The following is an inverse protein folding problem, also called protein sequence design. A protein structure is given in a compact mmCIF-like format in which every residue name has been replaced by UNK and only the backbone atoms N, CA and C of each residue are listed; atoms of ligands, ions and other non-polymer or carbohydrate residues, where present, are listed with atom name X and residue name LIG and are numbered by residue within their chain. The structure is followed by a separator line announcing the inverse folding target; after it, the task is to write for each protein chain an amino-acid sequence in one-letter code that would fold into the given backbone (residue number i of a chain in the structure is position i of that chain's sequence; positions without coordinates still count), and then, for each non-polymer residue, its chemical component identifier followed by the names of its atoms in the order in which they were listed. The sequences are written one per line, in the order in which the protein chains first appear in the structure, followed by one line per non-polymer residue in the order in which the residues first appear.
data_IF_640156382921
#
_entry.id   IF_640156382921
#
_cell.length_a   1.000
_cell.length_b   1.000
_cell.length_c   1.000
_cell.angle_alpha   90.00
_cell.angle_beta   90.00
_cell.angle_gamma   90.00
#
_symmetry.space_group_name_H-M   'P 1'
#
loop_
_entity.id
_entity.type
_entity.pdbx_description
1 polymer ?
#
# COMPACT_ATOMS: atom_id res chain seq x y z
N UNK A 1 25.28 0.28 13.06
CA UNK A 1 24.57 1.45 12.65
C UNK A 1 23.73 0.73 12.30
N UNK A 2 22.40 1.03 12.88
CA UNK A 2 21.16 0.71 11.84
C UNK A 2 20.88 1.41 10.99
N UNK A 3 20.64 0.92 10.13
CA UNK A 3 20.10 1.49 8.55
C UNK A 3 18.67 1.51 8.97
N UNK A 4 18.00 3.17 9.47
CA UNK A 4 16.47 3.34 9.27
C UNK A 4 16.22 3.31 7.66
N UNK A 5 14.84 2.64 7.71
CA UNK A 5 14.18 2.57 6.60
C UNK A 5 13.23 3.70 5.81
N UNK A 6 13.03 3.86 4.64
CA UNK A 6 12.60 5.15 4.64
C UNK A 6 11.17 5.35 5.43
N UNK A 7 10.23 4.23 6.05
CA UNK A 7 9.18 4.06 6.54
C UNK A 7 9.36 4.26 7.76
N UNK A 8 10.61 3.95 8.35
CA UNK A 8 10.75 4.51 10.08
C UNK A 8 11.27 5.69 10.11
N UNK A 9 11.73 6.55 9.05
CA UNK A 9 12.37 7.71 9.20
C UNK A 9 11.03 8.75 8.80
N UNK A 10 10.51 8.19 8.03
CA UNK A 10 8.52 9.10 7.66
C UNK A 10 7.78 9.06 8.82
N UNK A 11 7.99 7.78 9.77
CA UNK A 11 7.23 7.60 11.00
C UNK A 11 7.66 8.80 12.04
N UNK A 12 9.08 8.96 12.03
CA UNK A 12 9.45 10.02 13.21
C UNK A 12 9.28 11.47 12.40
N UNK A 13 9.17 11.62 11.28
CA UNK A 13 9.05 13.09 10.88
C UNK A 13 7.72 13.16 11.30
N UNK A 14 6.67 12.27 11.42
CA UNK A 14 5.25 12.96 11.89
C UNK A 14 4.83 12.99 12.45
N UNK A 15 6.29 12.91 13.67
CA UNK A 15 5.89 13.28 15.02
C UNK A 15 6.65 14.59 15.41
N UNK A 16 6.76 14.95 14.33
CA UNK A 16 8.06 16.09 14.55
C UNK A 16 6.95 17.43 14.00
N UNK A 17 7.05 18.35 14.76
CA UNK A 17 6.52 19.95 14.53
C UNK A 17 7.27 20.28 12.84
N UNK A 18 5.81 20.76 11.83
CA UNK A 18 6.50 20.86 10.80
C UNK A 18 7.02 22.89 11.10
N UNK A 19 8.01 22.76 10.39
CA UNK A 19 8.87 23.86 10.45
C UNK A 19 7.93 24.96 9.40
N UNK A 20 8.36 26.24 9.82
CA UNK A 20 7.93 27.64 9.45
C UNK A 20 8.81 27.61 8.35
N UNK A 21 8.63 28.39 7.54
CA UNK A 21 9.89 29.24 6.52
C UNK A 21 9.80 30.41 6.95
N UNK A 22 11.68 30.42 6.81
CA UNK A 22 11.74 31.76 7.09
C UNK A 22 11.82 32.90 6.86
N UNK A 23 11.37 32.76 5.24
CA UNK A 23 10.68 33.88 4.30
C UNK A 23 9.72 34.43 4.17
N UNK A 24 8.35 33.50 4.29
CA UNK A 24 6.73 33.70 4.40
C UNK A 24 6.14 33.56 5.45
N UNK A 25 7.24 33.07 6.48
CA UNK A 25 6.29 32.45 7.66
C UNK A 25 5.29 31.84 7.41
N UNK A 26 4.91 31.13 6.63
CA UNK A 26 3.75 30.03 6.58
C UNK A 26 4.54 28.74 6.72
N UNK A 27 3.64 27.61 7.02
CA UNK A 27 4.30 26.06 7.04
C UNK A 27 5.20 25.29 6.22
N UNK A 28 5.83 25.01 6.25
CA UNK A 28 6.31 23.95 4.98
C UNK A 28 5.56 22.60 5.13
N UNK A 29 5.65 22.33 3.72
CA UNK A 29 4.58 20.35 3.50
C UNK A 29 6.30 19.82 3.38
N UNK A 30 5.41 18.68 3.43
CA UNK A 30 6.55 17.31 3.61
C UNK A 30 6.47 16.85 1.97
N UNK A 31 8.20 16.84 1.80
CA UNK A 31 8.85 16.65 -0.19
C UNK A 31 9.23 15.18 0.04
N UNK A 32 8.81 14.11 -1.26
CA UNK A 32 9.91 12.95 -0.83
C UNK A 32 10.97 13.40 -1.84
N UNK A 33 12.19 13.29 -0.89
CA UNK A 33 13.32 13.23 -1.91
C UNK A 33 13.28 12.19 -3.16
N UNK A 34 13.63 12.43 -4.10
CA UNK A 34 13.61 11.59 -5.76
C UNK A 34 13.92 10.12 -5.15
N UNK A 35 13.52 9.09 -5.16
CA UNK A 35 14.62 7.77 -5.23
C UNK A 35 15.65 7.40 -5.76
N UNK A 36 16.04 8.47 -7.07
CA UNK A 36 16.98 8.20 -8.60
C UNK A 36 17.83 9.65 -7.43
N UNK A 37 18.77 9.50 -6.81
CA UNK A 37 19.89 10.66 -7.08
C UNK A 37 20.59 11.36 -8.12
N UNK A 38 20.43 12.36 -8.54
CA UNK A 38 21.28 12.94 -9.53
C UNK A 38 22.71 13.82 -9.25
N UNK A 39 23.54 13.75 -10.08
CA UNK A 39 24.68 14.08 -9.53
C UNK A 39 25.71 13.31 -9.19
N UNK A 40 26.25 13.79 -7.59
CA UNK A 40 27.37 12.87 -7.07
C UNK A 40 26.78 11.84 -6.37
N UNK A 41 25.85 11.62 -5.93
CA UNK A 41 24.92 10.56 -5.62
C UNK A 41 24.57 10.07 -4.21
N UNK A 42 25.12 11.18 -3.48
CA UNK A 42 25.15 11.41 -1.90
C UNK A 42 23.48 12.07 -1.42
N UNK A 43 22.92 12.66 -2.74
CA UNK A 43 21.53 13.41 -1.79
C UNK A 43 21.57 14.11 -1.17
N UNK A 44 20.63 13.93 -0.56
CA UNK A 44 20.39 14.83 0.58
C UNK A 44 20.57 14.49 2.20
N UNK A 45 21.03 12.60 2.51
CA UNK A 45 20.98 12.27 3.47
C UNK A 45 19.97 12.08 3.85
N UNK A 46 18.61 12.24 3.97
CA UNK A 46 17.54 11.72 4.25
C UNK A 46 16.42 11.50 2.91
N UNK A 47 15.54 10.73 3.10
CA UNK A 47 14.11 10.43 2.35
C UNK A 47 13.28 11.26 2.36
N UNK A 48 13.12 12.35 2.85
CA UNK A 48 12.26 13.54 2.92
C UNK A 48 13.03 14.58 3.54
N UNK A 49 12.28 16.21 3.20
CA UNK A 49 12.42 16.76 3.53
C UNK A 49 11.33 17.83 3.30
N UNK A 50 11.10 18.69 4.49
CA UNK A 50 10.54 20.06 4.29
C UNK A 50 10.55 21.03 3.42
N UNK A 51 9.71 21.25 2.75
CA UNK A 51 9.82 22.45 1.53
C UNK A 51 8.53 23.04 1.85
N UNK A 52 8.96 24.48 1.05
CA UNK A 52 8.14 25.83 1.04
C UNK A 52 7.17 26.20 -0.29
N UNK A 53 6.37 25.48 -0.36
CA UNK A 53 5.38 25.67 -1.67
C UNK A 53 4.58 26.67 -1.81
N UNK A 54 4.62 27.99 -1.01
CA UNK A 54 3.87 28.88 -1.53
C UNK A 54 4.47 30.05 -2.24
N UNK A 55 3.90 29.98 -3.40
CA UNK A 55 3.85 30.68 -4.80
C UNK A 55 4.13 31.89 -4.89
N UNK A 56 3.71 32.61 -3.71
CA UNK A 56 4.02 34.06 -3.26
C UNK A 56 4.96 34.32 -2.12
N UNK A 57 6.21 33.31 -2.00
CA UNK A 57 7.06 33.63 -0.72
C UNK A 57 7.92 34.41 -1.80
N UNK A 58 8.59 35.45 -1.18
CA UNK A 58 9.29 36.56 -1.39
C UNK A 58 10.68 36.03 -2.03
N UNK A 59 11.23 35.10 -1.60
CA UNK A 59 12.44 33.95 -1.62
C UNK A 59 11.95 33.74 -3.28
N UNK A 60 10.99 32.57 -3.63
CA UNK A 60 10.29 32.44 -4.54
C UNK A 60 9.99 32.60 -5.72
N UNK A 61 9.60 34.68 -5.50
CA UNK A 61 9.15 35.40 -6.45
C UNK A 61 10.31 35.88 -7.32
N UNK A 62 11.29 36.34 -6.27
CA UNK A 62 12.48 37.32 -6.31
C UNK A 62 13.23 36.31 -7.19
N UNK A 63 13.79 34.91 -6.71
CA UNK A 63 14.44 34.00 -7.14
C UNK A 63 14.26 34.08 -9.05
N UNK A 64 13.48 33.89 -9.46
CA UNK A 64 12.85 33.89 -10.50
C UNK A 64 13.66 35.42 -11.71
N UNK A 65 13.80 36.43 -10.99
CA UNK A 65 14.49 37.57 -11.86
C UNK A 65 16.06 37.34 -11.07
N UNK A 66 16.00 36.82 -9.83
CA UNK A 66 17.56 36.46 -9.85
C UNK A 66 18.22 35.85 -10.91
N UNK A 67 17.77 34.73 -10.61
CA UNK A 67 18.23 34.05 -11.64
C UNK A 67 18.28 34.04 -12.88
N UNK A 68 17.63 34.91 -13.59
CA UNK A 68 17.93 35.68 -14.94
C UNK A 68 18.55 36.41 -14.79
N UNK A 69 19.04 37.33 -14.00
CA UNK A 69 19.54 38.56 -14.16
C UNK A 69 21.47 37.63 -14.35
N UNK A 70 21.81 36.90 -13.25
CA UNK A 70 22.71 36.90 -12.88
C UNK A 70 23.31 35.45 -13.60
N UNK A 71 22.18 34.61 -14.09
CA UNK A 71 22.60 33.10 -14.71
C UNK A 71 22.18 32.99 -15.93
N UNK A 72 21.18 33.97 -16.27
CA UNK A 72 20.44 33.88 -17.74
C UNK A 72 19.75 32.68 -17.70
N UNK A 73 19.37 32.06 -16.41
CA UNK A 73 18.11 30.89 -16.55
C UNK A 73 16.98 31.26 -16.30
N UNK A 74 15.97 30.50 -16.88
CA UNK A 74 14.82 30.89 -16.29
C UNK A 74 14.57 29.10 -14.90
N UNK A 75 14.88 30.27 -13.87
CA UNK A 75 14.78 29.21 -12.40
C UNK A 75 14.28 30.22 -11.58
N UNK A 76 13.94 29.43 -10.79
CA UNK A 76 13.80 29.88 -9.28
C UNK A 76 14.06 29.16 -8.07
N UNK A 77 14.19 29.67 -7.08
CA UNK A 77 14.54 28.69 -5.48
C UNK A 77 13.12 28.70 -4.42
N UNK A 78 13.23 26.93 -4.11
CA UNK A 78 12.23 27.12 -2.85
C UNK A 78 12.93 26.29 -1.65
N UNK A 79 12.58 27.80 -0.41
CA UNK A 79 13.72 27.05 1.08
C UNK A 79 13.20 25.94 0.93
N UNK A 80 14.13 24.59 1.37
CA UNK A 80 13.82 23.22 2.01
C UNK A 80 14.38 23.02 3.93
N UNK A 81 14.06 23.01 4.51
CA UNK A 81 14.55 22.33 5.62
C UNK A 81 14.65 21.18 5.80
N UNK A 82 15.69 20.16 6.78
CA UNK A 82 16.27 19.16 7.33
C UNK A 82 15.36 18.85 8.15
N UNK A 83 14.47 18.12 8.53
CA UNK A 83 13.94 17.23 9.62
C UNK A 83 14.60 17.27 11.02
N UNK A 84 13.90 17.62 11.65
CA UNK A 84 14.78 17.98 13.44
C UNK A 84 16.00 19.04 13.23
N UNK A 85 15.73 19.76 12.01
CA UNK A 85 17.20 20.39 12.58
C UNK A 85 16.66 22.17 12.52
N UNK A 86 17.15 23.29 12.27
CA UNK A 86 17.05 24.58 11.77
C UNK A 86 17.95 24.91 10.87
N UNK A 87 18.70 23.83 9.70
CA UNK A 87 19.27 24.04 9.08
C UNK A 87 18.38 23.97 7.55
N UNK A 88 17.89 25.73 7.14
CA UNK A 88 17.32 25.75 6.07
C UNK A 88 18.45 26.02 4.81
N UNK A 89 18.05 25.32 3.60
CA UNK A 89 18.65 25.50 2.37
C UNK A 89 17.73 25.92 1.29
N UNK A 90 18.02 26.12 0.22
CA UNK A 90 17.71 26.25 -1.15
C UNK A 90 17.38 25.31 -2.11
N UNK A 91 16.59 24.94 -2.91
CA UNK A 91 16.60 24.00 -3.98
C UNK A 91 15.96 24.63 -5.02
N UNK A 92 17.11 25.09 -6.79
CA UNK A 92 16.50 25.56 -7.79
C UNK A 92 15.47 24.11 -8.22
N UNK A 93 14.28 25.30 -8.37
CA UNK A 93 13.07 24.63 -9.50
C UNK A 93 13.21 25.65 -10.85
N UNK A 94 13.11 25.03 -11.99
CA UNK A 94 12.93 24.62 -12.99
C UNK A 94 11.39 25.52 -13.72
N UNK A 95 10.57 25.30 -12.79
CA UNK A 95 9.30 25.70 -13.04
C UNK A 95 8.45 25.70 -12.05
N UNK A 96 7.01 26.38 -12.46
CA UNK A 96 6.01 26.70 -11.25
C UNK A 96 5.41 25.74 -10.77
N UNK A 97 5.68 24.35 -11.43
CA UNK A 97 5.41 22.87 -11.42
C UNK A 97 6.51 22.04 -10.16
N UNK A 98 7.95 22.60 -10.21
CA UNK A 98 9.41 22.11 -9.88
C UNK A 98 8.78 21.81 -8.23
N UNK A 99 9.84 20.62 -8.42
CA UNK A 99 9.14 19.40 -6.23
C UNK A 99 8.19 19.51 -6.39
N UNK A 100 6.72 19.75 -6.74
CA UNK A 100 5.11 20.00 -6.58
C UNK A 100 5.22 18.57 -6.68
N UNK A 101 5.74 17.81 -7.88
CA UNK A 101 5.26 16.04 -7.86
C UNK A 101 5.86 14.79 -6.60
N UNK A 102 6.34 15.31 -6.11
CA UNK A 102 6.72 14.81 -4.60
C UNK A 102 5.98 15.28 -3.27
N UNK A 103 5.18 16.45 -3.45
CA UNK A 103 4.75 17.03 -2.29
C UNK A 103 3.55 15.79 -2.06
N UNK A 104 4.32 15.33 -0.41
CA UNK A 104 2.88 14.80 -0.24
C UNK A 104 1.80 15.58 0.94
N UNK A 105 0.91 15.52 0.26
CA UNK A 105 -0.27 16.35 0.73
C UNK A 105 -0.65 15.42 2.03
N UNK A 106 -1.51 16.64 2.91
CA UNK A 106 -2.50 15.86 4.29
C UNK A 106 -3.01 15.12 4.27
N UNK A 107 -4.13 15.14 2.71
CA UNK A 107 -4.73 14.25 2.40
C UNK A 107 -4.38 12.85 2.46
N UNK A 108 -3.24 12.34 1.15
CA UNK A 108 -2.12 11.03 1.24
C UNK A 108 -1.78 11.25 2.27
N UNK A 109 -1.68 11.28 3.50
CA UNK A 109 -1.57 11.09 4.94
C UNK A 109 -2.31 10.79 5.50
N UNK A 110 -3.30 11.42 5.40
CA UNK A 110 -4.90 10.31 5.59
C UNK A 110 -5.30 9.58 5.11
N UNK A 111 -5.27 9.24 3.91
CA UNK A 111 -5.53 8.27 3.58
C UNK A 111 -4.88 6.68 3.42
N UNK A 112 -3.21 6.98 4.02
CA UNK A 112 -2.52 5.78 4.13
C UNK A 112 -2.71 5.99 5.92
N UNK A 113 -2.81 6.59 6.46
CA UNK A 113 -3.44 6.11 8.08
C UNK A 113 -4.72 5.68 8.24
N UNK A 114 -5.47 6.09 7.30
CA UNK A 114 -6.90 5.32 6.94
C UNK A 114 -6.21 3.86 6.66
N UNK A 115 -5.73 3.68 5.69
CA UNK A 115 -5.48 2.18 5.50
C UNK A 115 -4.92 1.19 6.08
N UNK A 116 -3.46 1.75 6.94
CA UNK A 116 -3.25 1.16 8.39
C UNK A 116 -3.68 0.99 9.05
N UNK A 117 -5.29 1.93 9.86
CA UNK A 117 -5.98 1.59 10.81
C UNK A 117 -7.05 0.88 9.98
N UNK A 118 -7.53 0.74 8.55
CA UNK A 118 -8.25 -0.67 8.49
C UNK A 118 -7.98 -2.03 8.00
N UNK A 119 -6.24 -1.79 8.10
CA UNK A 119 -5.06 -3.31 7.89
C UNK A 119 -5.67 -3.23 9.48
N UNK A 120 -5.33 -3.02 10.37
CA UNK A 120 -5.16 -3.21 11.85
C UNK A 120 -7.06 -3.73 12.61
N UNK A 121 -7.82 -2.83 12.06
CA UNK A 121 -9.19 -3.46 12.02
C UNK A 121 -9.43 -5.01 11.73
N UNK A 122 -9.17 -4.85 10.39
CA UNK A 122 -9.22 -6.27 9.76
C UNK A 122 -8.79 -7.45 10.38
N UNK A 123 -7.31 -7.43 10.98
CA UNK A 123 -6.48 -8.19 11.67
C UNK A 123 -7.10 -8.57 12.95
N UNK A 124 -7.44 -7.62 13.52
CA UNK A 124 -8.47 -7.99 14.94
C UNK A 124 -9.69 -8.71 14.50
N UNK A 125 -10.47 -8.33 13.29
CA UNK A 125 -11.60 -8.96 13.13
C UNK A 125 -11.06 -10.59 12.68
N UNK A 126 -10.46 -10.56 11.93
CA UNK A 126 -9.83 -11.74 11.89
C UNK A 126 -9.21 -13.08 13.29
N UNK A 127 -8.62 -12.03 13.43
CA UNK A 127 -8.17 -12.96 14.64
C UNK A 127 -9.08 -13.33 15.72
N UNK A 128 -10.46 -12.42 16.02
CA UNK A 128 -11.90 -13.01 16.59
C UNK A 128 -12.72 -14.14 15.66
N UNK A 129 -12.70 -14.16 14.26
CA UNK A 129 -13.29 -15.36 13.98
C UNK A 129 -12.49 -16.15 13.93
N UNK A 130 -11.03 -16.44 14.12
CA UNK A 130 -10.73 -17.89 14.16
C UNK A 130 -10.67 -18.29 15.16
N UNK A 131 -10.64 -17.71 16.14
CA UNK A 131 -11.26 -18.21 17.80
C UNK A 131 -12.62 -19.10 17.78
N UNK A 132 -13.81 -18.19 17.16
CA UNK A 132 -15.16 -18.31 16.91
C UNK A 132 -15.69 -19.38 16.37
N UNK A 133 -14.50 -19.88 15.31
CA UNK A 133 -14.76 -20.29 14.04
C UNK A 133 -15.57 -20.16 13.05
N UNK A 134 -15.70 -19.13 13.06
CA UNK A 134 -16.68 -17.75 12.25
C UNK A 134 -16.00 -17.70 10.81
N UNK A 135 -16.26 -18.75 9.69
CA UNK A 135 -16.16 -18.88 8.51
C UNK A 135 -17.19 -18.17 7.60
N UNK A 136 -17.95 -17.51 7.97
CA UNK A 136 -18.78 -16.85 7.54
C UNK A 136 -18.18 -15.56 7.41
N UNK A 137 -17.96 -14.39 8.23
CA UNK A 137 -17.68 -13.22 8.53
C UNK A 137 -15.65 -13.30 7.78
N UNK A 138 -15.12 -14.55 7.81
CA UNK A 138 -13.66 -14.53 6.92
C UNK A 138 -14.30 -14.77 5.72
N UNK A 139 -15.11 -15.09 5.40
CA UNK A 139 -15.55 -15.43 3.77
C UNK A 139 -16.08 -14.10 3.00
N UNK A 140 -16.61 -13.17 3.82
CA UNK A 140 -17.49 -11.50 3.55
C UNK A 140 -16.10 -10.60 3.20
N UNK A 141 -14.59 -10.97 4.07
CA UNK A 141 -13.73 -10.09 4.54
C UNK A 141 -12.56 -10.91 3.46
N UNK A 142 -12.70 -11.98 2.88
CA UNK A 142 -12.17 -12.14 1.68
C UNK A 142 -12.66 -11.72 0.27
N UNK A 143 -14.33 -11.93 0.02
CA UNK A 143 -14.84 -11.07 -0.91
C UNK A 143 -15.00 -10.19 -0.96
N UNK A 144 -14.76 -9.27 0.11
CA UNK A 144 -14.90 -7.46 -0.02
C UNK A 144 -13.89 -7.25 -0.97
N UNK A 145 -14.26 -6.30 -2.26
CA UNK A 145 -13.39 -5.56 -2.88
C UNK A 145 -12.39 -4.12 -2.14
N UNK A 146 -13.31 -3.72 -1.45
CA UNK A 146 -13.27 -2.21 -0.24
C UNK A 146 -12.02 -3.15 0.31
N UNK A 147 -11.40 -4.05 0.72
CA UNK A 147 -10.95 -4.99 2.23
C UNK A 147 -9.35 -4.04 1.25
N UNK A 148 -8.60 -4.18 2.47
CA UNK A 148 -6.85 -3.99 2.08
C UNK A 148 -6.83 -5.29 1.47
N UNK A 149 -5.84 -5.47 0.43
CA UNK A 149 -5.40 -6.97 -0.02
C UNK A 149 -4.47 -7.94 0.72
N UNK A 150 -3.87 -7.11 2.29
CA UNK A 150 -3.05 -7.99 2.95
C UNK A 150 -4.14 -8.43 4.51
N UNK A 151 -5.51 -8.05 4.19
CA UNK A 151 -6.26 -8.43 5.14
C UNK A 151 -7.06 -10.05 4.30
N UNK A 152 -7.47 -9.39 2.93
CA UNK A 152 -7.94 -10.18 2.02
C UNK A 152 -6.76 -11.87 2.13
N UNK A 153 -5.61 -11.44 1.50
CA UNK A 153 -4.51 -12.58 1.75
C UNK A 153 -4.56 -13.59 3.10
N UNK A 154 -4.84 -13.22 4.56
CA UNK A 154 -4.80 -13.65 5.34
C UNK A 154 -6.09 -14.34 5.73
N UNK A 155 -7.03 -13.73 5.28
CA UNK A 155 -8.27 -14.38 5.15
C UNK A 155 -8.49 -15.58 4.39
N UNK A 156 -7.83 -15.38 3.53
CA UNK A 156 -7.88 -16.73 2.49
C UNK A 156 -6.68 -17.99 3.07
N UNK A 157 -5.86 -17.41 3.63
CA UNK A 157 -5.14 -18.36 4.55
C UNK A 157 -5.88 -19.21 5.85
N UNK A 158 -6.39 -18.59 5.87
CA UNK A 158 -7.65 -18.81 7.27
C UNK A 158 -9.19 -19.47 6.88
N UNK A 159 -9.23 -18.93 5.26
CA UNK A 159 -10.41 -19.91 4.83
C UNK A 159 -9.99 -21.61 4.63
N UNK A 160 -8.74 -21.62 4.30
CA UNK A 160 -8.14 -22.92 4.26
C UNK A 160 -8.38 -23.71 5.68
N UNK A 161 -7.73 -23.34 6.41
CA UNK A 161 -7.61 -23.79 7.85
C UNK A 161 -8.92 -24.36 8.66
N UNK A 162 -9.81 -23.43 8.55
CA UNK A 162 -11.53 -23.44 9.22
C UNK A 162 -12.95 -23.92 8.27
N UNK A 163 -12.42 -23.07 6.87
CA UNK A 163 -13.48 -23.26 5.97
C UNK A 163 -14.04 -24.58 5.41
N UNK A 164 -14.96 -24.59 5.96
CA UNK A 164 -16.53 -25.78 5.14
C UNK A 164 -16.28 -25.55 3.84
N UNK A 165 -17.06 -26.81 3.25
CA UNK A 165 -17.20 -27.44 1.56
C UNK A 165 -18.16 -26.15 1.09
N UNK A 166 -19.11 -25.39 1.79
CA UNK A 166 -19.51 -24.29 1.13
C UNK A 166 -19.10 -22.94 1.25
N UNK A 167 -17.77 -22.83 1.19
CA UNK A 167 -17.12 -21.56 1.21
C UNK A 167 -16.32 -21.77 -0.18
N UNK A 168 -16.26 -23.16 -0.77
CA UNK A 168 -15.20 -23.78 -2.17
C UNK A 168 -15.96 -22.78 -3.18
N UNK A 169 -17.34 -22.78 -3.25
CA UNK A 169 -17.69 -22.07 -4.25
C UNK A 169 -17.89 -20.47 -4.47
N UNK A 170 -18.28 -20.05 -3.45
CA UNK A 170 -18.64 -18.31 -3.35
C UNK A 170 -16.76 -17.79 -3.89
N UNK A 171 -15.88 -18.71 -3.49
CA UNK A 171 -14.86 -18.18 -3.39
C UNK A 171 -13.79 -18.27 -5.41
N UNK A 172 -14.39 -19.50 -5.27
CA UNK A 172 -13.69 -20.29 -6.68
C UNK A 172 -14.54 -19.27 -7.70
N UNK A 173 -15.87 -18.88 -7.53
CA UNK A 173 -16.14 -18.20 -8.75
C UNK A 173 -16.36 -16.56 -8.48
N UNK A 174 -15.49 -15.89 -7.53
CA UNK A 174 -14.69 -15.21 -7.61
C UNK A 174 -13.63 -14.65 -8.36
N UNK A 175 -13.09 -13.57 -9.17
CA UNK A 175 -11.80 -13.41 -10.00
C UNK A 175 -11.20 -12.21 -9.33
N UNK A 176 -10.03 -12.54 -8.40
CA UNK A 176 -8.99 -12.07 -7.83
C UNK A 176 -8.05 -11.19 -8.80
N UNK A 177 -8.15 -9.69 -8.65
CA UNK A 177 -7.12 -8.82 -9.81
C UNK A 177 -5.73 -9.08 -8.88
N UNK A 178 -5.18 -9.60 -8.04
CA UNK A 178 -4.16 -9.90 -7.88
C UNK A 178 -3.36 -11.38 -7.95
N UNK A 179 -2.54 -11.69 -8.51
CA UNK A 179 -2.29 -13.22 -8.62
C UNK A 179 -1.44 -13.37 -7.51
N UNK A 180 -0.95 -13.08 -6.70
CA UNK A 180 -0.54 -13.79 -5.44
C UNK A 180 -1.75 -14.06 -4.61
N UNK A 181 -2.93 -12.97 -4.67
CA UNK A 181 -3.91 -13.71 -4.13
C UNK A 181 -4.72 -14.58 -4.32
N UNK A 182 -4.98 -14.67 -5.42
CA UNK A 182 -5.96 -15.74 -6.39
C UNK A 182 -5.03 -16.90 -5.84
N UNK A 183 -3.33 -17.15 -6.38
CA UNK A 183 -2.61 -18.41 -5.92
C UNK A 183 -3.04 -18.57 -4.39
N UNK A 184 -3.37 -17.59 -3.07
CA UNK A 184 -3.75 -18.03 -1.95
C UNK A 184 -5.31 -18.55 -1.83
N UNK A 185 -5.77 -17.90 -2.51
CA UNK A 185 -7.17 -18.65 -2.57
C UNK A 185 -7.08 -20.19 -3.50
N UNK A 186 -6.34 -20.31 -4.43
CA UNK A 186 -6.55 -21.52 -4.95
C UNK A 186 -5.65 -22.59 -3.75
N UNK A 187 -4.40 -22.25 -2.98
CA UNK A 187 -4.23 -22.77 -2.30
C UNK A 187 -5.50 -23.28 -1.04
N UNK A 188 -5.84 -22.36 -0.81
CA UNK A 188 -7.09 -22.24 0.35
C UNK A 188 -7.94 -23.78 -0.05
N UNK A 189 -8.42 -23.49 -1.70
CA UNK A 189 -9.55 -24.47 -1.71
C UNK A 189 -8.96 -25.82 -1.73
N UNK A 190 -7.68 -26.02 -1.98
CA UNK A 190 -6.58 -27.39 -2.36
C UNK A 190 -7.05 -28.00 -0.48
N UNK A 191 -6.63 -27.01 0.24
CA UNK A 191 -6.75 -27.45 1.63
C UNK A 191 -8.42 -27.79 2.46
N UNK A 192 -9.30 -26.89 1.89
CA UNK A 192 -10.22 -27.52 2.50
C UNK A 192 -10.79 -29.17 1.72
N UNK A 193 -10.31 -29.19 0.31
CA UNK A 193 -10.42 -30.54 -0.40
C UNK A 193 -10.11 -31.28 0.02
N UNK A 194 -8.43 -31.39 0.97
CA UNK A 194 -7.58 -32.21 1.74
C UNK A 194 -8.28 -32.38 3.11
N UNK A 195 -9.06 -31.83 3.75
CA UNK A 195 -10.04 -32.26 4.82
C UNK A 195 -10.66 -33.05 4.67
N UNK A 196 -11.59 -32.44 3.89
CA UNK A 196 -13.31 -33.47 3.79
C UNK A 196 -12.65 -34.45 2.85
N UNK A 197 -11.65 -34.97 2.44
CA UNK A 197 -11.27 -35.87 1.64
C UNK A 197 -12.03 -35.65 0.08
N UNK A 198 -12.46 -34.66 -0.24
CA UNK A 198 -13.41 -33.98 -1.64
C UNK A 198 -11.86 -33.49 -2.86
N UNK A 199 -12.77 -33.40 -3.86
CA UNK A 199 -12.35 -32.90 -5.01
C UNK A 199 -13.58 -32.46 -5.90
N UNK A 200 -12.34 -31.27 -6.94
CA UNK A 200 -13.25 -31.17 -8.11
C UNK A 200 -13.90 -32.20 -9.02
N UNK A 201 -15.27 -32.31 -9.78
CA UNK A 201 -14.85 -33.26 -10.55
C UNK A 201 -14.64 -32.25 -11.56
N UNK A 202 -13.86 -32.70 -12.57
CA UNK A 202 -13.01 -32.04 -14.03
C UNK A 202 -13.81 -32.14 -15.31
N UNK A 203 -15.32 -32.69 -14.85
CA UNK A 203 -16.18 -32.47 -16.23
C UNK A 203 -17.20 -31.27 -15.93
N UNK A 204 -18.02 -31.46 -14.75
CA UNK A 204 -18.88 -30.33 -14.27
C UNK A 204 -18.94 -29.36 -12.97
N UNK A 205 -17.47 -29.38 -12.60
CA UNK A 205 -16.85 -28.68 -11.34
C UNK A 205 -17.90 -28.52 -9.99
N UNK A 206 -18.52 -29.81 -10.18
CA UNK A 206 -19.38 -30.25 -8.82
C UNK A 206 -18.16 -30.87 -7.85
N UNK A 207 -18.58 -30.88 -6.31
CA UNK A 207 -17.79 -31.75 -5.55
C UNK A 207 -18.15 -32.73 -4.91
N UNK A 208 -17.22 -33.63 -5.49
CA UNK A 208 -17.11 -34.86 -5.62
C UNK A 208 -16.31 -35.65 -4.51
N UNK A 209 -16.63 -36.97 -3.65
CA UNK A 209 -15.21 -37.64 -3.03
C UNK A 209 -13.86 -38.05 -3.87
N UNK A 210 -13.19 -37.69 -3.25
CA UNK A 210 -12.06 -38.01 -3.87
C UNK A 210 -11.77 -38.91 -4.25
N UNK A 211 -12.55 -40.36 -3.97
CA UNK A 211 -12.44 -41.62 -4.14
C UNK A 211 -13.47 -41.99 -5.04
N UNK A 212 -14.22 -41.13 -5.83
CA UNK A 212 -15.20 -41.25 -6.23
C UNK A 212 -15.02 -41.80 -8.11
N UNK A 213 -15.43 -43.12 -8.54
CA UNK A 213 -15.09 -43.02 -9.65
C UNK A 213 -16.08 -43.05 -10.49
N UNK A 214 -17.13 -42.61 -10.52
CA UNK A 214 -18.51 -42.25 -11.23
C UNK A 214 -18.72 -40.84 -10.07
N UNK A 215 -18.78 -39.45 -11.14
CA UNK A 215 -19.56 -38.53 -10.72
C UNK A 215 -20.96 -38.47 -11.00
N UNK A 216 -21.94 -38.38 -9.25
CA UNK A 216 -23.28 -38.73 -9.13
C UNK A 216 -24.26 -37.09 -10.13
N UNK A 217 -23.32 -36.12 -10.14
CA UNK A 217 -23.99 -34.84 -10.82
C UNK A 217 -24.28 -35.34 -12.42
N UNK A 218 -23.08 -35.51 -13.21
CA UNK A 218 -22.85 -35.46 -14.42
C UNK A 218 -22.69 -37.03 -14.69
N UNK A 219 -22.87 -37.77 -14.35
CA UNK A 219 -22.75 -39.19 -14.64
C UNK A 219 -21.50 -39.73 -15.14
N UNK A 220 -20.32 -38.67 -15.73
CA UNK A 220 -19.13 -39.17 -15.85
C UNK A 220 -18.25 -39.88 -15.33
N UNK A 221 -17.14 -41.01 -15.77
CA UNK A 221 -16.37 -41.91 -15.36
C UNK A 221 -15.14 -40.87 -15.03
N UNK A 222 -14.79 -40.60 -13.39
CA UNK A 222 -13.97 -39.60 -12.34
C UNK A 222 -13.01 -40.37 -12.58
N UNK A 223 -12.76 -41.71 -12.30
CA UNK A 223 -11.29 -42.37 -12.15
C UNK A 223 -10.41 -42.56 -12.67
N UNK A 224 -9.06 -42.00 -12.32
CA UNK A 224 -7.69 -42.08 -12.66
C UNK A 224 -7.80 -40.49 -13.50
N UNK A 225 -8.62 -39.46 -13.59
CA UNK A 225 -8.16 -38.05 -13.44
C UNK A 225 -8.09 -37.38 -12.16
#
# INVERSE_FOLDING_TARGET
MAFETKEEVFEKIMEMEKPVCPHCKEEMSLWEVPPINVGDGLGWGTPYLFMCFNDNCPLYTQGWDSMMENYAQRASYRCINFPGTEQFELIPVFSPMGAKGQMIDDQVMAEEEALKQNIKKGFSILADCYVNQDGVTILKLLTDPAEPVRVRMKAAEMMGDIGELEAIEPIRNLKFGNQRLQEQVDSAIQKIHGRFFTRECPFCAEIIKRRAKVCKHCGKEVAGQ
#
